data_IF_056461634072
#
_entry.id   IF_056461634072
#
_cell.length_a   1.000
_cell.length_b   1.000
_cell.length_c   1.000
_cell.angle_alpha   90.00
_cell.angle_beta   90.00
_cell.angle_gamma   90.00
#
_symmetry.space_group_name_H-M   'P 1'
#
loop_
_entity.id
_entity.type
_entity.pdbx_description
1 polymer ?
#
# COMPACT_ATOMS: atom_id res chain seq x y z
N UNK A 1 5.13 50.23 -34.26
CA UNK A 1 3.36 49.96 -34.29
C UNK A 1 2.74 48.67 -33.86
N UNK A 2 2.67 48.85 -32.48
CA UNK A 2 2.32 47.26 -31.67
C UNK A 2 0.43 47.33 -31.88
N UNK A 3 0.25 46.49 -32.99
CA UNK A 3 -1.28 46.09 -32.81
C UNK A 3 -1.52 45.39 -31.19
N UNK A 4 -2.24 46.13 -30.05
CA UNK A 4 -3.04 45.87 -29.73
C UNK A 4 -3.89 44.92 -30.06
N UNK A 5 -4.00 43.73 -29.51
CA UNK A 5 -5.06 42.64 -29.88
C UNK A 5 -5.89 43.01 -29.01
N UNK A 6 -6.98 43.43 -29.52
CA UNK A 6 -8.26 43.80 -28.17
C UNK A 6 -8.71 42.16 -28.05
N UNK A 7 -8.39 41.33 -27.33
CA UNK A 7 -9.38 40.55 -27.78
C UNK A 7 -11.13 40.52 -26.72
N UNK A 8 -11.75 40.72 -27.46
CA UNK A 8 -13.29 41.21 -26.66
C UNK A 8 -13.64 40.53 -25.94
N UNK A 9 -14.15 41.06 -24.87
CA UNK A 9 -14.86 40.10 -23.48
C UNK A 9 -15.42 38.75 -23.56
N UNK A 10 -16.31 38.31 -25.27
CA UNK A 10 -16.50 37.18 -25.32
C UNK A 10 -15.55 36.10 -25.46
N UNK A 11 -14.48 36.66 -25.74
CA UNK A 11 -12.59 35.81 -25.87
C UNK A 11 -12.64 35.51 -24.60
N UNK A 12 -12.55 36.41 -23.69
CA UNK A 12 -11.92 36.42 -22.49
C UNK A 12 -12.73 35.35 -21.69
N UNK A 13 -14.26 35.56 -21.72
CA UNK A 13 -15.07 34.48 -20.62
C UNK A 13 -14.82 33.18 -21.34
N UNK A 14 -14.99 32.73 -22.98
CA UNK A 14 -14.88 31.55 -22.88
C UNK A 14 -13.64 30.91 -22.91
N UNK A 15 -12.11 31.55 -22.78
CA UNK A 15 -11.18 31.37 -22.38
C UNK A 15 -11.25 30.56 -20.77
N UNK A 16 -11.78 31.48 -20.06
CA UNK A 16 -12.05 31.22 -18.63
C UNK A 16 -12.82 29.93 -18.80
N UNK A 17 -13.92 29.66 -19.29
CA UNK A 17 -14.77 28.81 -19.31
C UNK A 17 -14.00 27.71 -19.66
N UNK A 18 -13.11 27.56 -21.08
CA UNK A 18 -12.55 26.57 -21.57
C UNK A 18 -11.20 25.91 -20.57
N UNK A 19 -11.02 26.66 -19.51
CA UNK A 19 -10.22 26.60 -18.33
C UNK A 19 -11.25 25.60 -17.36
N UNK A 20 -12.25 26.48 -17.09
CA UNK A 20 -12.84 25.26 -16.57
C UNK A 20 -13.50 24.07 -16.36
N UNK A 21 -13.43 23.95 -18.32
CA UNK A 21 -13.72 22.26 -18.43
C UNK A 21 -12.77 21.82 -18.32
N UNK A 22 -11.48 22.12 -18.55
CA UNK A 22 -9.94 20.93 -17.89
C UNK A 22 -10.32 20.75 -17.02
N UNK A 23 -10.46 21.93 -16.28
CA UNK A 23 -10.47 21.69 -14.53
C UNK A 23 -11.45 20.48 -14.05
N UNK A 24 -12.59 20.97 -14.59
CA UNK A 24 -13.80 19.72 -14.44
C UNK A 24 -13.15 18.18 -14.95
N UNK A 25 -12.80 18.03 -15.95
CA UNK A 25 -12.30 16.61 -16.31
C UNK A 25 -10.87 16.13 -15.93
N UNK A 26 -10.25 17.30 -14.96
CA UNK A 26 -9.06 16.56 -14.16
C UNK A 26 -9.71 16.34 -12.98
N UNK A 27 -10.63 16.90 -12.12
CA UNK A 27 -11.53 16.69 -11.13
C UNK A 27 -12.11 15.40 -11.14
N UNK A 28 -13.03 15.07 -12.81
CA UNK A 28 -13.35 13.77 -12.71
C UNK A 28 -12.48 12.38 -12.88
N UNK A 29 -10.93 13.01 -13.58
CA UNK A 29 -10.24 12.15 -13.68
C UNK A 29 -9.66 11.85 -12.76
N UNK A 30 -9.19 12.46 -11.22
CA UNK A 30 -9.27 12.56 -10.07
C UNK A 30 -9.85 11.48 -9.46
N UNK A 31 -11.65 11.71 -9.40
CA UNK A 31 -12.40 10.97 -8.77
C UNK A 31 -12.55 9.29 -9.12
N UNK A 32 -11.96 8.99 -10.46
CA UNK A 32 -12.06 7.96 -10.88
C UNK A 32 -11.04 6.86 -10.46
N UNK A 33 -9.81 7.98 -10.95
CA UNK A 33 -8.29 7.21 -9.99
C UNK A 33 -8.65 7.02 -9.02
N UNK A 34 -9.07 7.83 -8.18
CA UNK A 34 -9.19 7.70 -6.20
C UNK A 34 -10.12 6.33 -6.16
N UNK A 35 -11.20 6.19 -7.01
CA UNK A 35 -12.45 5.00 -6.78
C UNK A 35 -11.76 3.80 -7.12
N UNK A 36 -10.73 4.01 -7.93
CA UNK A 36 -10.19 2.56 -8.24
C UNK A 36 -8.79 2.31 -7.26
N UNK A 37 -8.38 3.29 -6.76
CA UNK A 37 -7.19 3.27 -6.44
C UNK A 37 -7.46 2.61 -4.93
N UNK A 38 -8.02 3.49 -4.15
CA UNK A 38 -8.41 3.17 -2.43
C UNK A 38 -9.39 1.43 -2.72
N UNK A 39 -9.77 1.08 -2.76
CA UNK A 39 -9.82 -0.34 -2.57
C UNK A 39 -8.47 -1.23 -2.80
N UNK A 40 -8.19 -1.00 -3.84
CA UNK A 40 -6.54 -1.55 -3.89
C UNK A 40 -5.52 -1.60 -2.67
N UNK A 41 -5.74 -0.49 -2.24
CA UNK A 41 -4.58 0.31 -0.87
C UNK A 41 -5.30 -0.44 0.54
N UNK A 42 -7.07 -0.93 0.34
CA UNK A 42 -7.34 -1.72 1.63
C UNK A 42 -6.86 -2.74 1.46
N UNK A 43 -7.41 -3.39 0.06
CA UNK A 43 -6.85 -4.86 -0.03
C UNK A 43 -5.62 -5.11 0.12
N UNK A 44 -4.27 -4.08 -0.28
CA UNK A 44 -3.18 -4.50 0.11
C UNK A 44 -2.94 -4.62 1.57
N UNK A 45 -3.51 -3.85 2.79
CA UNK A 45 -3.35 -3.71 4.11
C UNK A 45 -4.29 -4.68 4.74
N UNK A 46 -5.21 -5.24 4.11
CA UNK A 46 -5.92 -6.83 4.93
C UNK A 46 -5.10 -7.68 4.34
N UNK A 47 -4.89 -7.63 3.15
CA UNK A 47 -3.56 -8.73 2.89
C UNK A 47 -2.19 -8.95 3.60
N UNK A 48 -1.30 -8.18 3.85
CA UNK A 48 -0.25 -7.79 5.21
C UNK A 48 -1.01 -8.01 6.26
N UNK A 49 -2.08 -7.91 7.03
CA UNK A 49 -2.52 -8.40 7.86
C UNK A 49 -2.46 -10.31 8.39
N UNK A 50 -3.41 -10.09 7.12
CA UNK A 50 -3.66 -11.97 7.03
C UNK A 50 -2.46 -12.57 7.30
N UNK A 51 -1.60 -12.34 6.08
CA UNK A 51 -0.15 -12.76 6.28
C UNK A 51 0.42 -13.17 7.34
N UNK A 52 0.57 -11.74 7.78
CA UNK A 52 1.71 -11.78 9.47
C UNK A 52 1.09 -12.48 10.32
N UNK A 53 -0.91 -12.73 10.43
CA UNK A 53 -1.29 -13.77 11.29
C UNK A 53 -1.40 -15.50 10.80
N UNK A 54 -0.90 -15.52 9.30
CA UNK A 54 -0.97 -16.88 9.07
C UNK A 54 0.67 -17.28 9.50
N UNK A 55 1.65 -16.20 9.61
CA UNK A 55 3.10 -17.07 9.61
C UNK A 55 3.31 -17.55 11.19
N UNK A 56 2.17 -17.19 11.84
CA UNK A 56 2.37 -18.64 13.28
C UNK A 56 1.94 -20.05 13.11
N UNK A 57 1.93 -20.19 12.05
CA UNK A 57 1.63 -21.52 11.34
C UNK A 57 3.02 -22.33 11.11
N UNK A 58 3.78 -21.68 10.66
CA UNK A 58 4.88 -22.11 10.16
C UNK A 58 5.91 -22.03 11.43
N UNK A 59 5.81 -20.87 12.61
CA UNK A 59 6.41 -21.04 13.90
C UNK A 59 6.00 -22.07 14.34
N UNK A 60 4.65 -22.62 14.84
CA UNK A 60 4.34 -23.73 15.32
C UNK A 60 4.88 -25.19 14.95
N UNK A 61 4.68 -25.01 13.71
CA UNK A 61 4.78 -26.40 12.95
C UNK A 61 6.62 -26.63 13.07
N UNK A 62 7.64 -25.63 12.75
CA UNK A 62 8.66 -25.96 12.96
C UNK A 62 9.63 -25.92 14.45
N UNK A 63 8.63 -26.16 15.38
CA UNK A 63 8.55 -25.80 16.41
C UNK A 63 8.02 -28.03 16.99
N UNK A 64 7.48 -28.07 16.59
CA UNK A 64 7.04 -29.59 16.49
C UNK A 64 7.42 -30.34 16.11
N UNK A 65 8.77 -30.15 15.08
CA UNK A 65 9.47 -31.14 14.19
C UNK A 65 10.77 -31.39 14.89
N UNK A 66 10.82 -32.44 15.37
CA UNK A 66 12.37 -33.08 15.86
C UNK A 66 13.39 -32.90 14.89
N UNK A 67 14.23 -33.15 15.61
CA UNK A 67 15.79 -33.41 14.15
C UNK A 67 15.78 -32.48 13.13
N UNK A 68 15.31 -31.54 13.47
CA UNK A 68 15.40 -30.29 12.20
C UNK A 68 16.52 -30.07 11.80
N UNK A 69 17.01 -30.31 10.62
CA UNK A 69 18.71 -30.00 10.51
C UNK A 69 19.17 -28.77 10.54
N UNK A 70 20.56 -28.24 11.13
CA UNK A 70 20.94 -27.07 11.40
C UNK A 70 21.26 -26.50 10.15
N UNK A 71 21.66 -26.98 9.03
CA UNK A 71 21.78 -26.84 7.95
C UNK A 71 21.30 -27.33 6.59
N UNK A 72 20.55 -26.79 5.50
CA UNK A 72 19.48 -27.61 4.54
C UNK A 72 20.91 -27.34 3.51
N UNK A 73 21.92 -28.93 3.49
CA UNK A 73 22.85 -28.95 1.95
C UNK A 73 22.95 -28.90 0.46
N UNK A 74 21.41 -29.00 0.38
CA UNK A 74 21.10 -29.17 -1.31
C UNK A 74 19.74 -28.20 -1.58
N UNK A 75 20.07 -26.39 -1.05
CA UNK A 75 18.94 -25.52 -1.73
C UNK A 75 20.05 -24.80 -1.93
N UNK A 76 20.01 -23.84 -3.24
CA UNK A 76 20.43 -22.95 -3.96
C UNK A 76 20.44 -22.01 -2.75
N UNK A 77 19.40 -22.02 -2.04
CA UNK A 77 19.49 -20.92 -1.16
C UNK A 77 20.19 -21.12 0.03
N UNK A 78 21.16 -20.10 0.57
CA UNK A 78 21.97 -20.20 1.35
C UNK A 78 21.41 -19.52 2.65
N UNK A 79 20.91 -20.84 3.52
CA UNK A 79 20.98 -20.29 5.39
C UNK A 79 19.42 -19.95 5.38
N UNK A 80 18.91 -21.08 5.43
CA UNK A 80 17.24 -21.58 5.43
C UNK A 80 17.31 -21.41 6.93
N UNK A 81 17.96 -21.00 8.04
CA UNK A 81 17.38 -21.26 9.21
C UNK A 81 16.29 -20.22 9.95
N UNK A 82 15.15 -20.67 10.01
CA UNK A 82 14.16 -19.80 11.25
C UNK A 82 14.72 -20.36 12.64
N UNK A 83 15.56 -19.23 13.60
CA UNK A 83 16.06 -19.57 14.94
C UNK A 83 14.55 -18.98 15.72
N UNK A 84 15.07 -19.61 16.54
CA UNK A 84 14.02 -19.30 18.14
C UNK A 84 13.75 -18.00 17.71
N UNK A 85 14.50 -16.99 18.27
CA UNK A 85 14.11 -15.79 18.38
C UNK A 85 13.36 -14.81 16.98
N UNK A 86 13.39 -15.67 15.72
CA UNK A 86 12.76 -15.47 14.75
C UNK A 86 11.32 -15.75 14.83
N UNK A 87 11.11 -17.15 15.39
CA UNK A 87 10.41 -17.98 15.61
C UNK A 87 9.04 -17.21 16.34
N UNK A 88 9.81 -16.61 17.52
CA UNK A 88 8.90 -16.16 18.77
C UNK A 88 8.29 -14.74 18.49
N UNK A 89 9.41 -13.81 17.48
CA UNK A 89 8.82 -12.64 16.48
C UNK A 89 7.73 -12.86 16.32
N UNK A 90 7.77 -13.95 14.88
CA UNK A 90 6.37 -14.38 14.32
C UNK A 90 5.15 -14.84 14.84
N UNK A 91 5.26 -15.09 16.10
CA UNK A 91 4.52 -15.56 16.71
C UNK A 91 3.52 -13.83 17.93
N UNK A 92 4.54 -13.38 18.27
CA UNK A 92 4.29 -12.14 19.13
C UNK A 92 3.72 -11.50 18.01
N UNK A 93 4.09 -11.24 16.79
CA UNK A 93 3.49 -10.17 15.92
C UNK A 93 1.98 -10.99 15.46
N UNK A 94 1.99 -12.08 14.95
CA UNK A 94 1.28 -12.80 14.78
C UNK A 94 -0.03 -12.86 16.17
N UNK A 95 -0.08 -12.88 17.16
CA UNK A 95 -1.05 -13.00 18.05
C UNK A 95 -1.85 -11.63 18.53
N UNK A 96 -0.25 -10.25 18.23
CA UNK A 96 -0.61 -8.83 18.28
C UNK A 96 -2.04 -8.33 16.96
N UNK A 97 -1.73 -9.53 15.79
CA UNK A 97 -2.84 -9.22 14.80
C UNK A 97 -3.89 -9.62 14.82
N UNK A 98 -4.01 -10.77 15.57
CA UNK A 98 -5.07 -11.66 15.81
C UNK A 98 -5.63 -10.70 16.98
N UNK A 99 -5.35 -10.39 18.23
CA UNK A 99 -5.86 -9.32 19.31
C UNK A 99 -6.22 -8.12 18.26
N UNK A 100 -5.71 -7.99 17.38
CA UNK A 100 -6.81 -6.71 16.75
C UNK A 100 -7.69 -6.78 15.72
N UNK A 101 -7.75 -8.06 15.21
CA UNK A 101 -8.63 -8.52 14.24
C UNK A 101 -10.02 -8.99 15.26
N UNK A 102 -9.84 -9.66 16.30
CA UNK A 102 -10.74 -10.05 17.03
C UNK A 102 -11.64 -8.82 17.58
N UNK A 103 -10.84 -7.77 18.28
CA UNK A 103 -11.35 -6.52 19.03
C UNK A 103 -11.81 -5.92 17.83
N UNK A 104 -12.20 -6.09 16.62
CA UNK A 104 -12.74 -5.41 15.77
C UNK A 104 -12.12 -5.00 14.49
N UNK A 105 -11.80 -5.16 13.52
CA UNK A 105 -11.38 -4.65 12.31
C UNK A 105 -12.48 -3.78 11.74
N UNK A 106 -13.85 -3.73 12.34
CA UNK A 106 -14.91 -2.62 12.20
C UNK A 106 -14.41 -1.38 12.77
N UNK A 107 -13.39 -1.35 13.70
CA UNK A 107 -12.70 0.37 14.23
C UNK A 107 -11.49 0.19 13.74
N UNK A 108 -10.74 -0.95 13.41
CA UNK A 108 -9.76 -0.10 12.72
C UNK A 108 -10.12 0.48 11.04
N UNK A 109 -10.25 1.33 10.93
CA UNK A 109 -11.00 2.20 10.15
C UNK A 109 -10.27 2.35 8.81
N UNK A 110 -10.83 2.31 7.50
CA UNK A 110 -9.94 2.22 6.44
C UNK A 110 -8.44 3.39 5.95
N UNK A 111 -8.65 4.26 6.91
CA UNK A 111 -7.35 5.09 6.63
C UNK A 111 -6.61 3.97 7.51
N UNK A 112 -6.17 3.78 8.47
CA UNK A 112 -5.49 2.80 8.93
C UNK A 112 -4.72 1.64 8.10
N UNK A 113 -5.44 0.90 7.28
CA UNK A 113 -5.24 0.12 6.49
C UNK A 113 -4.49 0.55 4.78
N UNK A 114 -4.98 1.61 4.73
CA UNK A 114 -4.38 2.44 3.47
C UNK A 114 -2.83 2.83 4.14
N UNK A 115 -2.93 3.61 5.09
CA UNK A 115 -1.31 4.24 5.73
C UNK A 115 -0.74 2.65 5.74
N UNK A 116 -1.07 1.19 6.26
CA UNK A 116 -0.34 0.09 6.28
C UNK A 116 0.06 -0.01 4.87
N UNK A 117 -0.45 -0.20 4.26
CA UNK A 117 -0.52 -0.25 2.29
C UNK A 117 0.87 0.33 2.07
N UNK A 118 0.55 1.89 2.30
CA UNK A 118 1.35 3.30 1.80
C UNK A 118 2.83 2.57 2.61
N UNK A 119 2.53 2.97 3.95
CA UNK A 119 3.91 3.44 4.50
C UNK A 119 4.72 2.34 5.06
N UNK A 120 4.61 1.41 5.20
CA UNK A 120 5.05 0.04 5.75
C UNK A 120 4.79 -1.43 5.11
N UNK A 121 5.54 -2.23 4.37
CA UNK A 121 5.25 -3.16 4.66
C UNK A 121 5.21 -3.95 5.48
N UNK A 122 5.79 -3.15 6.52
CA UNK A 122 5.76 -4.32 7.83
C UNK A 122 5.19 -2.94 9.20
N UNK A 123 4.57 -4.16 9.68
CA UNK A 123 3.78 -3.06 11.43
C UNK A 123 5.29 -2.88 12.25
N UNK A 124 6.35 -3.21 11.84
CA UNK A 124 7.48 -2.49 12.54
C UNK A 124 8.12 -0.98 11.82
N UNK A 125 7.72 -0.89 10.79
CA UNK A 125 8.04 0.86 10.64
C UNK A 125 7.68 2.08 11.90
N UNK A 126 8.63 2.57 12.31
CA UNK A 126 8.90 3.42 13.00
C UNK A 126 8.37 4.97 13.08
N UNK A 127 7.69 5.25 13.36
CA UNK A 127 7.03 7.05 13.09
C UNK A 127 8.63 7.82 13.62
N UNK A 128 8.80 8.63 12.70
CA UNK A 128 9.86 10.28 12.71
C UNK A 128 8.95 11.36 13.03
N UNK A 129 10.06 11.92 13.25
CA UNK A 129 9.37 13.27 13.99
C UNK A 129 9.24 14.31 13.04
N UNK A 130 9.07 13.95 11.74
CA UNK A 130 8.53 14.34 10.57
C UNK A 130 7.54 13.73 9.97
N UNK A 131 6.81 13.16 10.38
CA UNK A 131 5.84 12.01 9.87
C UNK A 131 4.71 12.86 9.69
N UNK A 132 4.63 14.23 8.80
CA UNK A 132 3.19 15.08 8.47
C UNK A 132 2.12 14.49 8.69
N UNK A 133 2.29 13.15 8.94
CA UNK A 133 0.60 12.32 8.43
C UNK A 133 -0.34 12.25 10.21
N UNK A 134 -1.10 13.01 10.08
CA UNK A 134 -1.41 13.05 11.38
C UNK A 134 -2.60 11.77 10.35
N UNK A 135 -2.71 10.70 10.75
CA UNK A 135 -3.68 9.59 10.45
C UNK A 135 -5.10 10.17 10.75
N UNK A 136 -5.93 10.10 10.30
CA UNK A 136 -7.72 10.19 10.67
C UNK A 136 -7.68 8.86 11.63
N UNK A 137 -8.22 9.48 13.05
CA UNK A 137 -8.17 8.50 14.17
C UNK A 137 -7.25 7.85 14.62
N UNK A 138 -5.81 7.89 14.44
CA UNK A 138 -5.06 7.99 15.14
C UNK A 138 -4.87 9.40 16.06
N UNK A 139 -4.56 8.90 17.97
CA UNK A 139 -3.71 10.12 18.09
C UNK A 139 -2.25 10.18 17.78
N UNK A 140 -1.62 11.24 18.07
CA UNK A 140 -0.49 11.93 17.47
C UNK A 140 0.58 10.66 17.91
N UNK A 141 1.26 9.58 17.06
CA UNK A 141 1.89 8.24 17.04
C UNK A 141 3.37 9.04 17.41
N UNK A 142 3.66 8.95 18.89
CA UNK A 142 5.02 8.88 19.46
C UNK A 142 5.92 8.72 18.40
N UNK A 143 7.13 9.50 18.55
CA UNK A 143 8.08 8.82 17.77
C UNK A 143 9.16 8.08 18.07
N UNK A 144 9.21 6.87 17.06
CA UNK A 144 10.18 5.54 17.46
C UNK A 144 8.73 4.70 17.81
N UNK A 145 7.51 4.75 17.97
CA UNK A 145 6.04 4.06 17.94
C UNK A 145 6.37 2.88 16.95
N UNK A 146 6.09 2.01 16.63
CA UNK A 146 5.75 1.42 15.39
C UNK A 146 4.59 1.24 15.16
N UNK A 147 4.06 0.69 13.98
CA UNK A 147 2.89 0.66 13.61
C UNK A 147 2.19 -0.43 14.14
N UNK A 148 2.75 -1.24 14.32
CA UNK A 148 1.96 -2.16 15.66
C UNK A 148 1.53 -2.19 17.11
N UNK A 149 2.51 -1.02 17.68
CA UNK A 149 2.47 -0.61 18.62
C UNK A 149 1.52 0.50 19.05
N UNK A 150 1.38 1.20 17.63
CA UNK A 150 0.25 1.75 17.73
C UNK A 150 -1.22 1.14 17.28
N UNK A 151 -1.47 0.36 16.92
CA UNK A 151 -2.67 -0.88 16.84
C UNK A 151 -2.81 -1.26 18.12
N UNK A 152 -1.98 -1.76 18.60
CA UNK A 152 -2.22 -2.58 20.26
C UNK A 152 -2.71 -2.38 21.23
N UNK A 153 -1.93 -0.56 21.51
CA UNK A 153 -1.99 0.66 22.54
C UNK A 153 -3.22 1.42 22.84
N UNK A 154 -3.65 1.68 21.01
CA UNK A 154 -4.59 2.73 20.92
C UNK A 154 -5.94 2.22 20.31
N UNK A 155 -6.87 2.74 21.27
CA UNK A 155 -8.39 2.23 20.57
C UNK A 155 -8.50 2.81 19.40
N UNK A 156 -8.40 2.45 18.65
CA UNK A 156 -8.38 3.68 17.34
C UNK A 156 -9.95 3.69 17.35
N UNK A 157 -10.56 4.72 17.51
CA UNK A 157 -12.16 5.26 16.82
C UNK A 157 -11.60 5.85 16.09
N UNK A 158 -12.63 5.09 14.83
CA UNK A 158 -12.53 5.74 13.23
C UNK A 158 -14.20 6.04 13.37
N UNK A 159 -14.06 7.23 13.28
CA UNK A 159 -15.89 7.75 12.80
C UNK A 159 -15.92 6.75 11.46
N UNK A 160 -17.06 6.62 11.51
CA UNK A 160 -18.08 5.73 10.81
C UNK A 160 -18.44 6.84 9.55
N UNK A 161 -17.91 7.63 9.27
CA UNK A 161 -18.08 8.06 7.95
C UNK A 161 -16.80 7.21 6.86
N UNK A 162 -17.53 6.48 6.36
CA UNK A 162 -16.54 5.97 5.29
C UNK A 162 -16.46 7.10 4.20
N UNK A 163 -15.27 6.77 3.31
CA UNK A 163 -14.54 7.28 2.25
C UNK A 163 -13.72 8.76 2.47
N UNK A 164 -14.20 9.24 3.70
CA UNK A 164 -13.89 11.06 4.21
C UNK A 164 -12.00 10.79 4.73
N UNK A 165 -12.22 9.31 5.57
CA UNK A 165 -10.92 9.59 6.18
C UNK A 165 -10.12 9.03 5.71
N UNK A 166 -9.97 7.65 4.35
CA UNK A 166 -9.42 7.78 3.48
C UNK A 166 -8.92 8.45 1.88
N UNK A 167 -10.11 9.22 1.78
CA UNK A 167 -9.62 10.66 1.22
C UNK A 167 -8.63 11.53 1.74
N UNK A 168 -8.87 12.09 2.92
CA UNK A 168 -7.68 12.57 3.41
C UNK A 168 -6.79 12.32 3.75
N UNK A 169 -6.11 10.61 4.21
CA UNK A 169 -4.85 10.05 4.13
C UNK A 169 -4.63 10.56 2.55
N UNK A 170 -5.13 10.03 1.75
CA UNK A 170 -4.22 10.02 0.65
C UNK A 170 -3.96 11.50 0.04
N UNK A 171 -4.78 12.43 0.21
CA UNK A 171 -4.95 13.55 0.22
C UNK A 171 -3.53 14.15 0.79
N UNK A 172 -3.12 13.62 2.12
CA UNK A 172 -1.84 14.39 2.68
C UNK A 172 -0.65 13.90 2.34
N UNK A 173 -0.76 12.87 2.03
CA UNK A 173 0.34 11.83 1.59
C UNK A 173 0.54 12.23 0.20
N UNK A 174 -0.13 12.62 -0.67
CA UNK A 174 0.29 12.88 -1.80
C UNK A 174 0.18 14.62 -2.17
N UNK A 175 0.06 15.03 -1.07
CA UNK A 175 0.43 16.52 -0.81
C UNK A 175 -0.36 17.66 -1.64
N UNK A 176 -1.57 16.78 -1.45
CA UNK A 176 -2.91 17.74 -2.55
C UNK A 176 -3.40 18.40 -1.34
N UNK A 177 -3.31 19.66 -1.62
CA UNK A 177 -3.95 20.68 -0.61
C UNK A 177 -5.38 20.45 -1.44
N UNK A 178 -6.29 21.18 -0.50
CA UNK A 178 -8.04 21.20 -0.75
C UNK A 178 -8.10 21.99 -2.12
N UNK A 179 -7.76 20.81 -3.40
CA UNK A 179 -7.55 21.76 -4.34
C UNK A 179 -9.28 21.61 -5.54
N UNK A 180 -9.63 20.96 -4.79
CA UNK A 180 -11.51 21.09 -5.56
C UNK A 180 -12.18 21.77 -4.76
N UNK A 181 -12.23 23.24 -5.53
CA UNK A 181 -12.63 24.15 -5.48
C UNK A 181 -13.67 24.72 -6.39
N UNK A 182 -14.84 25.75 -6.03
CA UNK A 182 -15.40 26.06 -6.59
C UNK A 182 -14.89 27.32 -7.11
N UNK A 183 -14.84 27.80 -8.19
CA UNK A 183 -14.05 29.07 -8.48
C UNK A 183 -14.78 30.33 -8.71
N UNK A 184 -16.17 30.31 -8.56
CA UNK A 184 -16.97 31.03 -8.05
C UNK A 184 -17.24 32.06 -10.07
N UNK A 185 -17.10 31.13 -10.87
CA UNK A 185 -17.19 31.54 -12.25
C UNK A 185 -18.25 32.49 -12.80
N UNK A 186 -19.36 32.38 -12.32
CA UNK A 186 -20.37 33.28 -12.24
C UNK A 186 -20.93 34.16 -11.50
N UNK A 187 -19.94 34.66 -10.38
CA UNK A 187 -19.94 35.84 -10.21
C UNK A 187 -19.00 36.85 -11.02
N UNK A 188 -18.77 36.55 -12.69
CA UNK A 188 -17.17 37.28 -12.83
C UNK A 188 -17.99 38.61 -13.34
N UNK A 189 -17.73 39.84 -13.16
CA UNK A 189 -18.00 40.83 -13.77
C UNK A 189 -17.72 40.86 -15.17
N UNK A 190 -18.63 41.03 -15.94
CA UNK A 190 -18.82 41.55 -18.17
C UNK A 190 -17.65 42.03 -18.07
N UNK A 191 -17.12 43.12 -17.17
CA UNK A 191 -16.45 44.13 -17.27
C UNK A 191 -14.83 44.28 -16.83
N UNK A 192 -14.70 43.13 -16.03
CA UNK A 192 -13.29 43.27 -15.58
C UNK A 192 -12.27 42.01 -15.88
N UNK A 193 -12.00 42.38 -17.34
CA UNK A 193 -10.62 41.38 -18.21
C UNK A 193 -9.37 41.02 -17.25
N UNK A 194 -9.09 41.97 -16.27
CA UNK A 194 -7.86 41.13 -15.51
C UNK A 194 -8.29 40.06 -14.26
N UNK A 195 -9.42 40.75 -13.86
CA UNK A 195 -9.65 39.58 -12.56
C UNK A 195 -10.43 38.19 -13.72
N UNK A 196 -10.96 38.57 -14.81
CA UNK A 196 -11.24 37.06 -15.49
C UNK A 196 -9.78 36.08 -15.72
N UNK A 197 -8.47 37.02 -16.60
CA UNK A 197 -7.25 36.39 -16.55
C UNK A 197 -6.56 35.54 -15.35
N UNK A 198 -7.12 36.42 -14.29
CA UNK A 198 -6.41 35.92 -12.72
C UNK A 198 -7.18 34.66 -12.21
N UNK A 199 -8.60 34.46 -12.89
CA UNK A 199 -9.24 33.45 -12.56
C UNK A 199 -8.89 32.46 -13.32
N UNK A 200 -8.30 32.54 -14.70
CA UNK A 200 -7.88 31.52 -15.02
C UNK A 200 -6.69 30.60 -14.90
N UNK A 201 -5.70 31.79 -14.86
CA UNK A 201 -4.24 31.19 -14.21
C UNK A 201 -4.55 30.50 -12.77
N UNK A 202 -5.67 30.95 -11.84
CA UNK A 202 -5.65 30.59 -10.62
C UNK A 202 -6.30 29.05 -11.12
N UNK A 203 -7.58 28.59 -11.92
CA UNK A 203 -8.19 27.51 -12.38
C UNK A 203 -6.60 27.07 -13.01
N UNK A 204 -6.24 27.16 -14.17
CA UNK A 204 -5.25 26.68 -14.72
C UNK A 204 -4.50 25.93 -14.04
N UNK A 205 -3.82 26.69 -12.90
CA UNK A 205 -2.55 25.94 -11.84
C UNK A 205 -3.38 25.08 -10.60
N UNK A 206 -4.61 24.75 -10.79
CA UNK A 206 -5.29 23.83 -10.06
C UNK A 206 -5.64 22.31 -10.74
N UNK A 207 -5.36 23.01 -12.44
CA UNK A 207 -5.68 21.78 -13.11
C UNK A 207 -4.61 21.15 -13.30
N UNK A 208 -3.32 22.08 -13.18
CA UNK A 208 -1.99 21.40 -13.65
C UNK A 208 -1.86 20.60 -12.12
N UNK A 209 -1.77 21.11 -11.01
CA UNK A 209 -1.83 20.58 -9.24
C UNK A 209 -2.37 19.36 -9.47
N UNK A 210 -3.89 19.06 -10.00
CA UNK A 210 -4.51 18.19 -9.72
C UNK A 210 -4.50 16.71 -10.98
N UNK A 211 -3.88 17.32 -12.19
CA UNK A 211 -3.46 16.22 -13.36
C UNK A 211 -1.81 15.82 -12.43
N UNK A 212 -0.95 16.39 -12.05
CA UNK A 212 0.17 15.79 -11.17
C UNK A 212 -0.28 14.58 -10.25
N UNK A 213 -1.49 15.00 -9.43
CA UNK A 213 -1.87 14.07 -8.78
C UNK A 213 -2.08 12.95 -9.15
N UNK A 214 -2.78 13.15 -10.40
CA UNK A 214 -3.87 11.51 -11.02
C UNK A 214 -2.78 11.37 -11.44
N UNK A 215 -1.54 11.84 -11.87
CA UNK A 215 -0.74 10.85 -12.35
C UNK A 215 0.20 10.01 -11.58
N UNK A 216 0.01 10.75 -10.63
CA UNK A 216 0.81 9.71 -9.25
C UNK A 216 0.08 8.56 -8.53
N UNK A 217 -1.26 8.92 -8.56
CA UNK A 217 -2.24 7.66 -7.83
C UNK A 217 -2.25 7.29 -9.21
N UNK A 218 -1.88 6.92 -10.10
CA UNK A 218 -2.32 5.98 -11.53
C UNK A 218 -0.85 5.36 -11.59
N UNK A 219 0.44 5.49 -11.31
CA UNK A 219 1.52 4.87 -10.85
C UNK A 219 1.32 3.98 -9.50
N UNK A 220 1.32 4.51 -8.62
CA UNK A 220 0.44 3.58 -7.38
C UNK A 220 0.16 2.58 -7.77
N UNK A 221 -1.49 2.89 -8.26
CA UNK A 221 -2.01 1.60 -8.89
C UNK A 221 -1.72 0.47 -9.63
N UNK A 222 -1.03 1.01 -11.05
CA UNK A 222 -0.25 -0.01 -11.47
C UNK A 222 0.85 -1.07 -10.65
N UNK A 223 1.20 -0.31 -9.92
CA UNK A 223 2.61 -0.76 -9.18
C UNK A 223 1.99 -1.65 -8.27
N UNK A 224 0.70 -0.97 -7.26
CA UNK A 224 0.58 -1.88 -6.29
C UNK A 224 -0.30 -2.97 -6.68
N UNK A 225 -0.67 -2.47 -8.43
CA UNK A 225 -1.80 -3.83 -8.44
C UNK A 225 -0.67 -4.74 -8.50
N UNK A 226 0.69 -5.02 -9.56
CA UNK A 226 1.01 -5.97 -9.90
C UNK A 226 2.02 -6.59 -8.81
N UNK A 227 2.09 -5.89 -7.72
CA UNK A 227 2.87 -6.10 -6.59
C UNK A 227 1.96 -7.08 -5.49
N UNK A 228 0.55 -6.61 -5.43
CA UNK A 228 -0.22 -7.52 -4.99
C UNK A 228 -0.34 -8.88 -5.53
N UNK A 229 -0.29 -9.09 -6.87
CA UNK A 229 -0.80 -10.11 -7.44
C UNK A 229 0.54 -11.26 -7.34
N UNK A 230 1.56 -10.88 -7.15
CA UNK A 230 2.88 -11.53 -6.38
C UNK A 230 2.68 -12.14 -5.26
N UNK A 231 2.49 -10.83 -4.62
CA UNK A 231 2.37 -11.17 -2.98
C UNK A 231 1.15 -12.93 -2.81
N UNK A 232 0.30 -12.03 -3.16
CA UNK A 232 -0.79 -13.05 -3.53
C UNK A 232 -0.48 -14.88 -3.64
N UNK A 233 0.29 -14.67 -4.53
CA UNK A 233 0.66 -16.23 -5.36
C UNK A 233 1.71 -16.68 -4.52
N UNK A 234 2.56 -16.00 -3.89
CA UNK A 234 3.40 -16.66 -2.78
C UNK A 234 2.87 -16.96 -1.25
N UNK A 235 1.93 -16.55 -1.07
CA UNK A 235 0.94 -16.88 0.03
C UNK A 235 0.18 -17.88 -0.34
N UNK A 236 -0.26 -17.62 -1.23
CA UNK A 236 -1.33 -19.05 -2.14
C UNK A 236 -0.16 -20.44 -1.70
N UNK A 237 0.89 -20.22 -2.39
CA UNK A 237 1.98 -21.43 -2.17
C UNK A 237 2.27 -21.45 -0.94
N UNK A 238 2.66 -20.51 -0.25
CA UNK A 238 3.06 -20.77 1.33
C UNK A 238 1.97 -21.60 2.33
N UNK A 239 0.62 -21.56 1.50
CA UNK A 239 -0.92 -21.75 2.52
C UNK A 239 -0.49 -23.33 2.10
N UNK A 240 -0.74 -23.55 1.04
CA UNK A 240 -0.41 -24.94 0.17
C UNK A 240 0.81 -25.68 0.88
N UNK A 241 2.01 -25.42 1.04
CA UNK A 241 3.00 -25.60 1.70
C UNK A 241 2.12 -26.09 3.33
N UNK A 242 1.83 -24.98 3.87
CA UNK A 242 1.67 -25.33 5.29
C UNK A 242 0.72 -26.46 5.17
N UNK A 243 -0.58 -26.34 4.76
CA UNK A 243 -1.31 -27.60 4.67
C UNK A 243 -0.87 -29.35 4.40
N UNK A 244 0.36 -28.93 3.76
CA UNK A 244 1.50 -30.78 3.57
C UNK A 244 2.03 -30.33 4.98
N UNK A 245 2.44 -29.47 5.24
CA UNK A 245 3.63 -29.97 6.74
C UNK A 245 2.45 -29.92 7.63
N UNK A 246 1.33 -29.48 7.78
CA UNK A 246 0.37 -29.55 9.21
C UNK A 246 -0.23 -31.55 8.70
N UNK A 247 -0.01 -31.84 8.00
CA UNK A 247 -1.09 -33.12 7.85
C UNK A 247 0.27 -34.01 7.99
N UNK A 248 1.50 -33.57 7.76
CA UNK A 248 2.52 -34.39 7.97
C UNK A 248 2.70 -34.78 9.60
N UNK A 249 2.36 -33.57 10.24
CA UNK A 249 2.83 -33.53 11.45
C UNK A 249 1.52 -34.16 12.61
N UNK A 250 0.41 -34.53 11.83
CA UNK A 250 -0.39 -35.64 12.09
C UNK A 250 0.16 -37.12 12.23
N UNK A 251 0.60 -37.56 11.29
CA UNK A 251 1.25 -38.93 11.52
C UNK A 251 2.96 -38.96 12.20
N UNK A 252 3.84 -38.07 11.55
CA UNK A 252 5.36 -37.91 12.52
C UNK A 252 5.74 -36.84 12.46
N UNK A 253 6.60 -36.93 13.76
CA UNK A 253 7.56 -35.65 14.10
C UNK A 253 9.11 -35.50 13.59
N UNK A 254 9.21 -36.42 13.31
CA UNK A 254 10.77 -37.03 13.25
C UNK A 254 11.15 -36.92 11.77
N UNK A 255 11.82 -35.37 11.58
CA UNK A 255 12.42 -34.69 10.26
C UNK A 255 13.13 -35.84 9.53
N UNK A 256 13.51 -36.57 9.74
CA UNK A 256 14.52 -37.96 9.51
C UNK A 256 13.83 -38.87 9.44
N UNK A 257 12.53 -38.88 9.43
CA UNK A 257 11.17 -40.01 8.70
C UNK A 257 10.69 -38.98 7.62
N UNK A 258 10.81 -38.16 7.86
CA UNK A 258 9.97 -36.99 6.49
C UNK A 258 10.32 -37.42 4.87
N UNK A 259 9.49 -37.70 4.06
CA UNK A 259 9.85 -38.10 2.88
C UNK A 259 10.35 -37.01 2.09
N UNK A 260 11.21 -36.95 1.02
CA UNK A 260 11.79 -35.92 0.04
C UNK A 260 10.54 -34.64 0.29
N UNK A 261 9.47 -35.38 -0.04
CA UNK A 261 8.76 -34.18 -1.07
C UNK A 261 8.24 -33.00 0.49
N UNK A 262 8.24 -34.24 1.67
CA UNK A 262 8.21 -33.63 2.91
C UNK A 262 8.75 -32.32 3.63
N UNK A 263 10.10 -33.02 3.52
CA UNK A 263 11.49 -32.20 3.52
C UNK A 263 10.62 -31.05 2.53
N UNK A 264 11.10 -31.17 1.67
CA UNK A 264 10.82 -29.81 0.86
C UNK A 264 9.57 -29.15 0.64
N UNK A 265 8.73 -29.52 1.39
CA UNK A 265 7.67 -28.41 1.70
C UNK A 265 7.93 -28.09 2.71
N UNK A 266 8.61 -27.98 4.18
CA UNK A 266 8.93 -27.32 5.17
C UNK A 266 10.01 -26.19 4.39
N UNK A 267 11.38 -26.90 3.53
CA UNK A 267 11.92 -25.72 3.60
C UNK A 267 11.49 -24.30 3.01
N UNK A 268 10.42 -25.22 1.62
CA UNK A 268 10.04 -24.39 0.63
C UNK A 268 9.09 -23.01 1.34
N UNK A 269 8.01 -23.55 2.08
CA UNK A 269 7.21 -22.62 3.49
C UNK A 269 8.14 -21.35 4.22
N UNK A 270 8.69 -21.91 4.43
CA UNK A 270 9.87 -20.85 5.22
C UNK A 270 10.48 -20.30 4.52
N UNK A 271 11.38 -20.43 3.08
CA UNK A 271 11.90 -19.87 2.13
C UNK A 271 10.45 -18.77 2.01
N UNK A 272 9.16 -19.37 1.83
CA UNK A 272 8.41 -17.81 1.40
C UNK A 272 7.99 -17.19 2.25
N UNK A 273 7.96 -17.50 3.35
CA UNK A 273 7.55 -16.77 4.45
C UNK A 273 9.27 -16.02 4.83
N UNK A 274 10.37 -15.62 4.26
CA UNK A 274 11.01 -14.63 4.62
C UNK A 274 10.96 -13.83 3.21
N UNK A 275 10.50 -14.19 2.27
CA UNK A 275 10.42 -13.80 0.71
C UNK A 275 8.98 -13.05 1.26
N UNK A 276 7.97 -13.30 1.82
CA UNK A 276 6.61 -12.50 2.14
C UNK A 276 7.27 -11.52 3.11
N UNK A 277 7.60 -11.98 4.24
CA UNK A 277 8.18 -10.90 5.17
C UNK A 277 9.20 -9.68 4.37
N UNK A 278 9.83 -10.04 3.21
CA UNK A 278 10.88 -8.99 3.11
C UNK A 278 9.99 -8.37 1.82
N UNK A 279 8.95 -8.65 1.63
CA UNK A 279 8.27 -8.04 0.50
C UNK A 279 7.30 -6.88 1.16
N UNK A 280 6.56 -7.67 2.36
CA UNK A 280 6.04 -6.72 2.90
C UNK A 280 7.04 -5.56 4.07
N UNK A 281 7.63 -5.15 3.63
CA UNK A 281 8.43 -4.23 4.33
C UNK A 281 9.14 -3.39 3.65
N UNK A 282 8.66 -3.37 1.99
CA UNK A 282 9.24 -2.42 1.30
C UNK A 282 8.02 -1.11 1.20
N UNK A 283 8.58 -0.07 1.25
CA UNK A 283 7.85 1.71 1.37
C UNK A 283 7.43 1.46 0.27
N UNK A 284 5.94 1.48 0.24
CA UNK A 284 5.41 2.34 -1.21
C UNK A 284 5.82 3.37 -1.58
N UNK A 285 5.29 4.33 -0.72
CA UNK A 285 6.19 5.77 -0.12
C UNK A 285 7.29 6.04 0.73
N UNK A 286 8.20 6.55 0.01
CA UNK A 286 9.23 7.53 0.66
C UNK A 286 9.34 8.46 0.90
N UNK A 287 9.80 9.01 2.03
CA UNK A 287 10.18 10.63 2.66
C UNK A 287 11.47 11.23 2.19
N UNK A 288 11.16 11.96 1.16
CA UNK A 288 11.95 12.79 0.82
C UNK A 288 12.36 14.33 1.20
N UNK A 289 12.69 14.65 2.40
CA UNK A 289 12.44 16.07 2.75
C UNK A 289 11.15 16.48 3.38
N UNK A 290 9.87 17.24 2.66
CA UNK A 290 8.74 17.53 2.69
C UNK A 290 8.30 16.41 1.52
N UNK A 291 8.84 16.47 1.16
CA UNK A 291 7.56 15.30 -0.38
C UNK A 291 7.57 13.57 0.11
N UNK A 292 6.77 12.76 -0.42
CA UNK A 292 6.78 11.44 -0.85
C UNK A 292 6.81 11.47 -2.04
N UNK A 293 7.85 10.50 -2.71
CA UNK A 293 8.07 9.92 -3.82
C UNK A 293 7.66 8.49 -3.91
N UNK A 294 7.19 7.94 -4.50
CA UNK A 294 6.47 6.36 -5.20
C UNK A 294 8.21 5.79 -5.00
N UNK A 295 8.54 4.25 -4.65
CA UNK A 295 9.42 3.78 -4.22
C UNK A 295 9.16 2.54 -5.00
N UNK A 296 9.71 3.74 -6.46
CA UNK A 296 10.04 2.70 -8.00
C UNK A 296 11.08 1.68 -7.99
N UNK A 297 12.24 1.82 -7.29
CA UNK A 297 13.29 0.87 -7.24
C UNK A 297 13.20 -0.12 -6.64
N UNK A 298 12.88 -0.13 -4.97
CA UNK A 298 12.83 -1.57 -4.75
C UNK A 298 11.72 -2.32 -4.88
N UNK A 299 10.04 -1.70 -5.19
CA UNK A 299 9.23 -2.46 -5.85
C UNK A 299 9.16 -2.93 -7.31
N UNK A 300 10.37 -2.58 -8.06
CA UNK A 300 10.74 -3.32 -9.42
C UNK A 300 11.57 -4.02 -9.15
N UNK A 301 13.02 -4.18 -8.19
CA UNK A 301 13.42 -5.32 -7.62
C UNK A 301 12.70 -6.05 -7.04
N UNK A 302 11.83 -6.01 -6.04
CA UNK A 302 11.01 -7.21 -5.74
C UNK A 302 10.50 -7.73 -7.13
N UNK A 303 9.82 -7.32 -7.60
CA UNK A 303 8.73 -7.30 -8.67
C UNK A 303 9.73 -8.35 -9.58
N UNK A 304 10.70 -8.13 -10.21
CA UNK A 304 11.75 -9.07 -10.53
C UNK A 304 12.43 -10.01 -10.35
N UNK A 305 12.48 -10.06 -8.71
CA UNK A 305 12.99 -10.90 -7.88
C UNK A 305 11.96 -12.25 -8.33
N UNK A 306 10.32 -11.67 -7.62
CA UNK A 306 9.25 -12.60 -7.81
C UNK A 306 9.11 -13.34 -9.29
N UNK A 307 9.57 -12.61 -10.46
CA UNK A 307 9.47 -13.08 -11.81
C UNK A 307 10.56 -14.21 -11.68
N UNK A 308 11.22 -14.77 -11.19
CA UNK A 308 12.32 -15.33 -11.35
C UNK A 308 11.67 -16.58 -10.52
N UNK A 309 10.58 -17.03 -9.65
CA UNK A 309 10.30 -17.64 -9.44
C UNK A 309 9.22 -18.50 -9.76
N UNK A 310 8.38 -17.28 -11.00
CA UNK A 310 7.46 -17.59 -11.32
C UNK A 310 7.16 -16.73 -12.87
N UNK A 311 8.24 -17.66 -13.74
CA UNK A 311 9.06 -17.40 -15.08
C UNK A 311 7.70 -17.56 -16.07
N UNK A 312 7.00 -17.93 -15.98
CA UNK A 312 5.66 -17.78 -16.94
C UNK A 312 4.56 -17.15 -17.53
N UNK A 313 4.86 -16.17 -16.14
CA UNK A 313 3.59 -15.23 -16.45
C UNK A 313 3.50 -13.73 -16.72
N UNK A 314 4.47 -13.36 -18.03
CA UNK A 314 4.15 -12.58 -18.38
C UNK A 314 3.33 -12.41 -19.38
N UNK A 315 1.90 -12.66 -19.59
CA UNK A 315 0.66 -13.03 -20.18
C UNK A 315 0.47 -11.49 -19.45
N UNK A 316 -0.08 -10.32 -20.11
CA UNK A 316 -0.87 -9.54 -20.04
C UNK A 316 -2.07 -9.17 -19.41
N UNK A 317 -1.84 -7.92 -19.36
CA UNK A 317 -3.02 -7.36 -18.35
C UNK A 317 -4.34 -7.13 -19.43
N UNK A 318 -5.27 -7.58 -19.57
CA UNK A 318 -6.03 -7.41 -20.24
C UNK A 318 -6.81 -6.24 -19.83
N UNK A 319 -6.79 -5.54 -20.74
CA UNK A 319 -7.55 -4.56 -20.51
C UNK A 319 -8.72 -5.00 -21.27
N UNK A 320 -9.57 -5.14 -20.40
CA UNK A 320 -11.15 -5.58 -21.27
C UNK A 320 -11.90 -4.08 -21.08
N UNK A 321 -12.10 -3.69 -21.81
CA UNK A 321 -12.82 -2.66 -22.35
C UNK A 321 -14.35 -2.47 -21.91
#
# INVERSE_FOLDING_TARGET
>A
AGIKLYMDMRDVKQIVENSQARYEDEKYNYYQTQKALLPLLLLAGNLKLEMWQSFERIADALEQIDNLPRQFKYMTFETFRMGKPERDSLRDTAKVVDAIMKGGMADVGSGVLTALALYSGTMTHKFEDNDVIKLPGFPQCEKGTTILEALSTHQIKVPAAGNVAETSVLNAILGVPAVIQDFGIDKLSKNDKDAAMKLKDKIDKHSMQLADVVGKMQRILITVERLLNYIQKLNDDYLAQMEKIEQTLLEKKDYEKFTSEEKTAVVYAAFLVKTLKAMTRIDILLKRGNLYVFNTMDIREVIDQAKILFPEEEQTPGIKA
#
